data_IF_503582374796
#
_entry.id   IF_503582374796
#
_cell.length_a   1.000
_cell.length_b   1.000
_cell.length_c   1.000
_cell.angle_alpha   90.00
_cell.angle_beta   90.00
_cell.angle_gamma   90.00
#
_symmetry.space_group_name_H-M   'P 1'
#
loop_
_entity.id
_entity.type
_entity.pdbx_description
1 polymer ?
#
# COMPACT_ATOMS: atom_id res chain seq x y z
N UNK A 1 3.86 5.91 -17.56
CA UNK A 1 3.01 6.09 -16.49
C UNK A 1 3.24 5.30 -15.44
N UNK A 2 3.55 5.36 -14.43
CA UNK A 2 3.66 4.67 -13.35
C UNK A 2 2.64 4.27 -12.85
N UNK A 3 2.86 3.13 -12.11
CA UNK A 3 1.73 2.47 -11.34
C UNK A 3 1.78 2.68 -10.22
N UNK A 4 1.23 2.17 -9.35
CA UNK A 4 1.05 2.00 -7.83
C UNK A 4 1.86 1.05 -7.21
N UNK A 5 2.22 1.08 -6.07
CA UNK A 5 2.73 -0.21 -5.40
C UNK A 5 1.93 -0.43 -3.89
N UNK A 6 1.80 -1.66 -3.85
CA UNK A 6 1.03 -1.92 -2.76
C UNK A 6 1.70 -2.29 -1.58
N UNK A 7 1.69 -2.29 -0.55
CA UNK A 7 2.00 -3.07 0.82
C UNK A 7 0.68 -2.93 1.26
N UNK A 8 0.93 -4.57 2.20
CA UNK A 8 -0.25 -4.62 3.03
C UNK A 8 0.55 -5.47 4.07
N UNK A 9 -0.11 -5.11 5.17
CA UNK A 9 0.26 -5.31 6.92
C UNK A 9 -0.47 -6.70 7.16
N UNK A 10 -1.36 -7.67 6.64
CA UNK A 10 -1.74 -8.80 6.11
C UNK A 10 -1.51 -9.94 5.45
N UNK A 11 -0.69 -10.73 5.54
CA UNK A 11 -1.12 -11.79 4.37
C UNK A 11 -2.03 -11.77 3.92
N UNK A 12 -3.15 -11.64 4.29
CA UNK A 12 -4.70 -11.46 3.32
C UNK A 12 -5.16 -10.26 3.73
N UNK A 13 -5.10 -9.31 2.42
CA UNK A 13 -5.46 -8.51 2.09
C UNK A 13 -6.71 -7.70 2.37
N UNK A 14 -7.77 -9.21 2.36
CA UNK A 14 -8.83 -8.89 3.01
C UNK A 14 -9.22 -8.71 4.48
N UNK A 15 -8.45 -8.86 4.90
CA UNK A 15 -8.30 -9.06 6.78
C UNK A 15 -8.41 -6.84 6.76
N UNK A 16 -9.52 -7.64 7.68
CA UNK A 16 -10.44 -5.71 8.12
C UNK A 16 -9.29 -5.51 9.20
N UNK A 17 -8.09 -5.66 9.43
CA UNK A 17 -7.04 -5.32 10.28
C UNK A 17 -6.26 -4.92 9.04
N UNK A 18 -6.29 -5.14 7.83
CA UNK A 18 -5.12 -5.01 6.90
C UNK A 18 -5.03 -3.26 6.72
N UNK A 19 -4.07 -3.24 6.63
CA UNK A 19 -3.53 -1.28 5.98
C UNK A 19 -2.63 -1.53 4.85
N UNK A 20 -3.18 -0.85 4.04
CA UNK A 20 -2.56 -0.48 2.76
C UNK A 20 -1.97 0.05 2.16
N UNK A 21 -0.55 0.46 2.17
CA UNK A 21 0.31 1.57 1.79
C UNK A 21 0.34 1.49 0.48
N UNK A 22 -0.01 2.89 -0.40
CA UNK A 22 -0.30 2.91 -1.45
C UNK A 22 0.86 4.09 -2.18
N UNK A 23 2.20 3.40 -2.68
CA UNK A 23 3.16 4.20 -3.09
C UNK A 23 3.20 4.84 -4.41
N UNK A 24 3.52 5.78 -4.61
CA UNK A 24 3.30 6.05 -5.99
C UNK A 24 4.57 6.35 -6.61
N UNK A 25 4.37 5.91 -8.01
CA UNK A 25 6.01 5.89 -8.45
C UNK A 25 7.39 6.63 -7.93
N UNK A 26 6.75 8.19 -7.91
CA UNK A 26 8.24 8.92 -7.80
C UNK A 26 8.20 8.21 -6.27
N UNK A 27 7.90 7.97 -5.30
CA UNK A 27 8.47 7.38 -3.86
C UNK A 27 8.93 6.01 -4.34
N UNK A 28 8.33 5.44 -4.58
CA UNK A 28 9.21 4.32 -5.51
C UNK A 28 10.32 4.06 -5.60
N UNK A 29 10.59 4.88 -6.77
CA UNK A 29 12.05 5.56 -7.03
C UNK A 29 12.88 6.19 -6.20
N UNK A 30 11.97 6.89 -5.09
CA UNK A 30 13.38 7.33 -4.26
C UNK A 30 13.53 6.39 -3.22
N UNK A 31 12.77 5.35 -2.89
CA UNK A 31 12.83 4.09 -1.63
C UNK A 31 13.96 3.55 -2.55
N UNK A 32 13.61 2.74 -3.58
CA UNK A 32 14.68 2.09 -4.85
C UNK A 32 16.10 2.73 -4.41
N UNK A 33 15.88 4.02 -4.60
CA UNK A 33 17.79 4.67 -4.20
C UNK A 33 18.02 4.60 -2.69
N UNK A 34 16.83 4.78 -1.96
CA UNK A 34 17.67 4.37 -0.54
C UNK A 34 17.94 3.67 0.11
N UNK A 35 17.57 2.27 -0.28
CA UNK A 35 17.58 1.14 0.17
C UNK A 35 18.51 0.50 -1.26
N UNK A 36 18.29 0.39 -2.18
CA UNK A 36 19.10 -0.17 -3.04
C UNK A 36 18.91 -1.46 -3.60
N UNK A 37 17.27 -1.63 -3.17
CA UNK A 37 15.98 -2.24 -3.62
C UNK A 37 14.82 -1.80 -3.86
N UNK A 38 13.67 -2.37 -4.69
CA UNK A 38 12.38 -2.06 -4.47
C UNK A 38 11.66 -2.27 -3.59
N UNK A 39 11.05 -0.94 -3.37
CA UNK A 39 10.08 -1.25 -1.70
C UNK A 39 9.54 -2.79 -1.58
N UNK A 40 9.13 -3.66 -2.53
CA UNK A 40 8.45 -4.42 -2.17
C UNK A 40 9.39 -5.61 -1.61
N UNK A 41 10.34 -5.51 -1.94
CA UNK A 41 11.60 -6.35 -1.37
C UNK A 41 12.59 -5.33 -0.24
N UNK A 42 12.72 -4.16 -0.49
CA UNK A 42 13.52 -3.61 0.88
C UNK A 42 12.74 -3.77 1.79
N UNK A 43 11.25 -3.57 2.31
CA UNK A 43 10.00 -3.06 2.75
C UNK A 43 9.74 -4.50 3.80
N UNK A 44 9.61 -5.62 2.74
CA UNK A 44 9.36 -6.92 3.25
C UNK A 44 9.45 -7.39 4.69
N UNK A 45 8.54 -7.29 5.57
CA UNK A 45 8.75 -8.39 7.01
C UNK A 45 9.53 -7.69 7.50
N UNK A 46 9.63 -6.09 7.45
CA UNK A 46 10.01 -4.88 8.37
C UNK A 46 8.61 -4.61 9.24
N UNK A 47 9.16 -3.95 10.03
CA UNK A 47 8.31 -2.78 10.63
C UNK A 47 8.46 -1.38 10.35
N UNK A 48 7.32 -0.73 9.72
CA UNK A 48 8.04 0.69 9.00
C UNK A 48 6.84 1.21 10.08
N UNK A 49 7.07 2.61 10.21
CA UNK A 49 6.04 3.69 10.22
C UNK A 49 5.85 4.46 9.05
N UNK A 50 4.59 4.86 8.75
CA UNK A 50 4.02 5.87 7.86
C UNK A 50 3.36 6.25 8.00
N UNK A 51 3.46 7.91 7.82
CA UNK A 51 3.04 9.05 7.76
C UNK A 51 1.93 9.16 6.77
N UNK A 52 0.46 9.83 7.02
CA UNK A 52 -0.07 10.00 5.64
C UNK A 52 -1.61 10.18 6.18
N UNK A 53 -2.32 10.47 5.58
CA UNK A 53 -3.90 9.97 5.93
C UNK A 53 -4.38 9.08 5.25
N UNK A 54 -4.86 8.11 6.77
CA UNK A 54 -5.77 6.89 6.39
C UNK A 54 -7.17 7.05 6.22
N UNK A 55 -7.37 6.41 4.59
CA UNK A 55 -8.69 7.05 4.02
C UNK A 55 -9.42 5.54 3.50
N UNK A 56 -10.34 5.46 3.81
CA UNK A 56 -11.26 4.19 3.79
C UNK A 56 -11.63 4.08 2.03
N UNK A 57 -11.34 3.01 1.55
CA UNK A 57 -11.27 3.24 0.39
C UNK A 57 -12.29 1.70 -0.28
N UNK A 58 -13.60 1.52 -0.84
CA UNK A 58 -14.65 0.67 -0.89
C UNK A 58 -13.95 0.25 -2.04
N UNK A 59 -13.78 -1.55 -1.64
CA UNK A 59 -13.20 -2.13 -2.89
C UNK A 59 -14.50 -2.97 -3.22
N UNK A 60 -15.26 -3.26 -4.26
CA UNK A 60 -16.29 -4.12 -5.29
C UNK A 60 -16.08 -5.19 -5.84
N UNK A 61 -16.86 -6.57 -5.38
CA UNK A 61 -16.53 -7.37 -6.28
C UNK A 61 -17.23 -7.37 -7.46
N UNK A 62 -16.66 -8.20 -8.58
CA UNK A 62 -17.07 -8.17 -9.56
C UNK A 62 -17.35 -9.92 -10.10
N UNK A 63 -18.30 -9.50 -11.63
CA UNK A 63 -18.72 -10.82 -11.82
C UNK A 63 -19.36 -11.06 -12.64
N UNK A 64 -18.94 -11.18 -14.11
CA UNK A 64 -19.21 -11.35 -15.39
C UNK A 64 -18.75 -9.91 -15.92
N UNK A 65 -17.63 -9.21 -15.20
CA UNK A 65 -17.51 -7.65 -15.88
C UNK A 65 -18.11 -7.01 -14.98
N UNK A 66 -19.06 -7.20 -14.36
CA UNK A 66 -20.08 -6.47 -13.86
C UNK A 66 -20.17 -5.79 -12.32
N UNK A 67 -20.17 -5.02 -11.91
CA UNK A 67 -20.32 -4.69 -10.17
C UNK A 67 -21.21 -5.71 -9.54
N UNK A 68 -21.21 -6.18 -8.49
CA UNK A 68 -22.06 -7.01 -7.44
C UNK A 68 -22.36 -6.08 -6.33
N UNK A 69 -23.25 -6.70 -5.56
CA UNK A 69 -23.97 -5.83 -4.56
C UNK A 69 -22.83 -6.10 -3.47
N UNK A 70 -22.13 -6.83 -3.34
CA UNK A 70 -20.83 -7.77 -2.09
C UNK A 70 -20.09 -6.57 -2.24
N UNK A 71 -18.77 -5.76 -1.43
CA UNK A 71 -18.08 -5.02 -1.03
C UNK A 71 -17.53 -5.12 -0.28
N UNK A 72 -16.51 -4.81 0.59
CA UNK A 72 -15.71 -4.41 1.58
C UNK A 72 -14.81 -3.14 1.78
N UNK A 73 -14.29 -2.50 2.73
CA UNK A 73 -13.82 -1.67 2.96
C UNK A 73 -12.07 -1.98 3.27
N UNK A 74 -11.07 -1.13 2.71
CA UNK A 74 -10.07 -1.23 3.21
C UNK A 74 -9.20 0.28 3.83
N UNK A 75 -8.38 -0.38 4.14
CA UNK A 75 -7.97 1.57 4.42
C UNK A 75 -6.52 1.65 3.59
N UNK A 76 -6.66 2.84 3.46
CA UNK A 76 -5.15 2.55 2.21
C UNK A 76 -4.61 3.83 3.05
N UNK A 77 -3.10 4.45 2.97
CA UNK A 77 -2.13 5.20 2.88
C UNK A 77 -1.87 5.57 1.93
N UNK A 78 -1.65 6.77 1.29
CA UNK A 78 -1.24 7.15 0.17
C UNK A 78 0.39 8.03 0.37
N UNK A 79 1.41 7.10 0.05
CA UNK A 79 2.47 7.62 0.37
C UNK A 79 3.16 8.12 -1.29
N UNK A 80 3.53 9.56 -1.41
CA UNK A 80 3.77 10.33 -2.67
C UNK A 80 5.25 10.71 -2.67
N UNK A 81 6.33 10.59 -1.00
CA UNK A 81 7.15 10.97 -0.80
C UNK A 81 8.13 9.90 -0.17
N UNK A 82 9.58 9.61 -0.43
CA UNK A 82 9.60 8.81 0.71
C UNK A 82 10.03 8.87 1.98
N UNK A 83 9.53 10.31 2.31
CA UNK A 83 10.28 10.80 3.76
C UNK A 83 8.44 10.08 4.48
N UNK A 84 8.00 9.81 4.26
CA UNK A 84 6.96 8.99 4.78
C UNK A 84 7.03 8.13 5.53
N UNK A 85 8.01 7.22 4.50
CA UNK A 85 7.89 6.02 5.09
C UNK A 85 9.57 5.55 6.14
N UNK A 86 9.49 5.23 7.14
CA UNK A 86 10.30 4.67 8.57
C UNK A 86 10.42 3.22 8.88
N UNK A 87 11.97 2.69 8.37
CA UNK A 87 12.25 1.56 8.92
C UNK A 87 12.33 1.54 10.40
N UNK A 88 11.33 0.88 11.31
CA UNK A 88 11.54 1.32 12.85
C UNK A 88 12.66 0.05 12.67
N UNK A 89 13.51 -0.20 14.01
CA UNK A 89 14.74 -0.75 14.57
C UNK A 89 13.84 -1.71 15.61
#
# INVERSE_FOLDING_TARGET
QGHLTYLNSEQDYRDQRNLTVAIAPEAVRQLTERFGEHPRISLRDKDIRVRGSAVRTTIRFYANGKPTAKYYYQTHVNVTDAGQIEVAK
#
